data_IF_994828621551
#
_entry.id   IF_994828621551
#
_cell.length_a   1.000
_cell.length_b   1.000
_cell.length_c   1.000
_cell.angle_alpha   90.00
_cell.angle_beta   90.00
_cell.angle_gamma   90.00
#
_symmetry.space_group_name_H-M   'P 1'
#
loop_
_entity.id
_entity.type
_entity.pdbx_description
1 polymer ?
#
# COMPACT_ATOMS: atom_id res chain seq x y z
N UNK A 1 1.78 -9.23 20.94
CA UNK A 1 1.80 -9.27 19.48
C UNK A 1 2.75 -8.98 18.85
N UNK A 2 3.58 -9.39 17.96
CA UNK A 2 4.98 -8.77 17.79
C UNK A 2 4.83 -7.58 16.09
N UNK A 3 5.35 -7.15 16.16
CA UNK A 3 5.42 -5.94 14.88
C UNK A 3 6.33 -6.87 13.92
N UNK A 4 5.73 -7.32 12.57
CA UNK A 4 6.37 -7.52 11.61
C UNK A 4 6.46 -6.34 10.23
N UNK A 5 7.57 -6.16 10.35
CA UNK A 5 7.31 -5.39 8.66
C UNK A 5 7.62 -5.93 7.50
N UNK A 6 6.61 -5.93 6.66
CA UNK A 6 6.55 -6.92 5.62
C UNK A 6 7.35 -5.67 4.69
N UNK A 7 8.56 -6.64 4.11
CA UNK A 7 9.36 -5.76 2.38
C UNK A 7 8.22 -6.93 1.47
N UNK A 8 8.23 -5.61 0.92
CA UNK A 8 7.41 -6.11 -0.73
C UNK A 8 8.42 -6.07 -1.88
N UNK A 9 8.82 -6.74 -2.52
CA UNK A 9 9.62 -7.26 -4.15
C UNK A 9 8.92 -5.42 -4.81
N UNK A 10 9.58 -5.75 -5.42
CA UNK A 10 9.59 -4.43 -6.77
C UNK A 10 9.15 -3.03 -6.27
N UNK A 11 8.70 -2.91 -4.54
CA UNK A 11 8.62 -1.39 -4.04
C UNK A 11 9.46 -0.57 -3.83
N UNK A 12 9.62 0.90 -4.12
CA UNK A 12 11.03 1.31 -3.20
C UNK A 12 10.98 1.72 -2.45
N UNK A 13 11.62 2.06 -1.44
CA UNK A 13 11.89 2.50 0.24
C UNK A 13 10.89 3.89 -0.22
N UNK A 14 10.26 3.73 1.34
CA UNK A 14 9.59 5.33 0.95
C UNK A 14 10.31 6.35 1.75
N UNK A 15 9.84 7.38 0.77
CA UNK A 15 10.22 8.43 0.95
C UNK A 15 10.61 9.43 2.46
N UNK A 16 9.67 8.74 3.46
CA UNK A 16 9.64 9.04 4.77
C UNK A 16 9.74 8.19 5.48
N UNK A 17 10.07 8.44 7.23
CA UNK A 17 10.10 7.05 8.33
C UNK A 17 9.16 6.64 8.39
N UNK A 18 8.11 5.90 7.15
CA UNK A 18 7.44 5.13 7.47
C UNK A 18 7.44 3.31 6.71
N UNK A 19 6.39 2.72 7.09
CA UNK A 19 6.93 1.03 5.79
C UNK A 19 5.50 0.95 5.45
N UNK A 20 5.53 0.48 4.10
CA UNK A 20 4.12 0.50 3.25
C UNK A 20 3.22 -0.66 3.26
N UNK A 21 3.54 -1.47 4.28
CA UNK A 21 3.03 -3.43 5.14
C UNK A 21 3.62 -2.93 6.32
N UNK A 22 2.76 -3.33 7.44
CA UNK A 22 3.17 -3.86 8.96
C UNK A 22 2.24 -4.51 9.36
N UNK A 23 2.34 -6.10 9.32
CA UNK A 23 1.39 -7.10 10.41
C UNK A 23 1.68 -6.58 11.82
N UNK A 24 0.71 -7.07 12.55
CA UNK A 24 0.25 -6.99 13.87
C UNK A 24 -0.44 -7.99 14.25
N UNK A 25 -0.31 -9.08 14.91
CA UNK A 25 -1.56 -10.47 14.92
C UNK A 25 -1.88 -10.67 13.60
N UNK A 26 -3.20 -10.55 13.67
CA UNK A 26 -4.11 -11.05 12.71
C UNK A 26 -4.11 -9.93 11.41
N UNK A 27 -4.07 -8.92 11.66
CA UNK A 27 -4.08 -7.28 10.78
C UNK A 27 -2.65 -6.88 10.16
N UNK A 28 -3.66 -6.58 8.82
CA UNK A 28 -2.41 -5.81 8.33
C UNK A 28 -2.96 -4.41 8.22
N UNK A 29 -1.44 -3.34 8.16
CA UNK A 29 -1.52 -1.94 7.95
C UNK A 29 -0.96 -1.68 7.22
N UNK A 30 -1.74 -1.07 6.79
CA UNK A 30 -1.32 -0.61 4.99
C UNK A 30 -1.31 0.83 4.83
N UNK A 31 0.00 1.78 4.84
CA UNK A 31 -0.09 2.93 4.71
C UNK A 31 -0.70 3.66 4.20
N UNK A 32 -1.52 5.22 3.44
CA UNK A 32 -1.96 5.68 2.47
C UNK A 32 -1.25 6.00 1.20
N UNK A 33 -2.63 5.05 0.60
CA UNK A 33 -2.06 5.16 -0.87
C UNK A 33 -2.41 6.07 -1.77
N UNK A 34 -1.32 6.75 -2.63
CA UNK A 34 -1.69 8.08 -3.63
C UNK A 34 -1.20 7.09 -4.76
N UNK A 35 -1.55 8.14 -6.04
CA UNK A 35 -1.13 7.93 -7.51
C UNK A 35 0.01 7.71 -8.05
N UNK A 36 1.12 7.25 -6.80
CA UNK A 36 2.42 7.11 -7.03
C UNK A 36 2.63 5.95 -7.62
N UNK A 37 3.67 5.71 -8.67
CA UNK A 37 4.92 4.76 -9.04
C UNK A 37 5.54 4.34 -7.73
N UNK A 38 5.39 3.25 -7.31
CA UNK A 38 5.48 2.61 -6.38
C UNK A 38 6.92 1.83 -6.29
N UNK A 39 7.77 1.92 -7.91
CA UNK A 39 9.25 1.71 -8.19
C UNK A 39 10.01 3.08 -8.06
N UNK A 40 9.42 4.45 -8.28
CA UNK A 40 10.53 5.36 -8.45
C UNK A 40 9.47 6.47 -6.88
N UNK A 41 8.76 6.46 -6.14
CA UNK A 41 8.06 7.09 -5.43
C UNK A 41 7.32 8.37 -6.95
N UNK A 42 7.76 8.21 -7.78
CA UNK A 42 7.11 9.87 -8.57
C UNK A 42 5.29 9.44 -8.07
N UNK A 43 4.71 10.64 -8.60
CA UNK A 43 3.38 10.82 -8.15
C UNK A 43 2.75 10.95 -10.02
N UNK A 44 2.05 10.25 -10.60
CA UNK A 44 1.25 10.04 -11.51
C UNK A 44 0.34 11.13 -11.92
N UNK A 45 0.39 11.96 -12.73
CA UNK A 45 -0.11 12.85 -13.08
C UNK A 45 -1.74 12.49 -13.65
N UNK A 46 -2.55 12.95 -13.83
CA UNK A 46 -4.05 12.67 -14.32
C UNK A 46 -5.38 13.31 -13.40
N UNK A 47 -6.43 12.87 -13.62
CA UNK A 47 -7.56 13.58 -12.92
C UNK A 47 -8.02 12.50 -12.02
N UNK A 48 -8.92 13.10 -11.23
CA UNK A 48 -9.21 12.52 -9.86
C UNK A 48 -9.42 10.52 -9.97
N UNK A 49 -10.47 10.15 -10.85
CA UNK A 49 -10.81 9.48 -11.00
C UNK A 49 -9.49 8.39 -11.49
N UNK A 50 -8.69 9.10 -12.70
CA UNK A 50 -7.14 8.31 -12.60
C UNK A 50 -6.31 7.68 -11.57
N UNK A 51 -6.12 8.56 -10.87
CA UNK A 51 -5.30 8.84 -9.60
C UNK A 51 -6.08 8.05 -8.54
N UNK A 52 -7.40 7.79 -8.26
CA UNK A 52 -8.01 6.85 -7.10
C UNK A 52 -7.81 5.60 -7.94
N UNK A 53 -7.94 5.58 -9.16
CA UNK A 53 -7.86 4.29 -9.76
C UNK A 53 -6.28 3.78 -9.35
N UNK A 54 -5.49 4.11 -9.56
CA UNK A 54 -4.33 3.73 -9.41
C UNK A 54 -3.61 3.73 -8.15
N UNK A 55 -4.23 4.49 -7.17
CA UNK A 55 -4.03 4.69 -5.64
C UNK A 55 -4.61 3.31 -5.13
N UNK A 56 -5.98 2.71 -5.05
CA UNK A 56 -6.35 1.34 -5.30
C UNK A 56 -5.55 0.30 -5.80
N UNK A 57 -5.79 0.49 -6.80
CA UNK A 57 -3.92 -0.90 -7.60
C UNK A 57 -2.92 -1.22 -6.57
N UNK A 58 -2.48 0.59 -6.24
CA UNK A 58 -1.40 -0.16 -5.09
C UNK A 58 -1.84 -0.34 -4.37
N UNK A 59 -2.82 0.02 -3.67
CA UNK A 59 -3.46 -0.53 -2.54
C UNK A 59 -3.45 -2.30 -2.75
N UNK A 60 -4.03 -2.54 -3.79
CA UNK A 60 -4.55 -4.14 -4.09
C UNK A 60 -3.00 -4.54 -4.19
N UNK A 61 -2.14 -3.81 -5.09
CA UNK A 61 -0.80 -4.94 -5.16
C UNK A 61 0.14 -5.12 -3.83
N UNK A 62 -0.13 -4.00 -2.48
CA UNK A 62 0.52 -4.24 -1.36
C UNK A 62 0.04 -5.37 -0.49
N UNK A 63 -1.43 -5.67 -0.95
CA UNK A 63 -2.05 -6.25 0.16
C UNK A 63 -2.43 -7.75 -0.09
N UNK A 64 -2.21 -7.67 -1.72
CA UNK A 64 -1.49 -9.67 -2.32
C UNK A 64 -0.70 -9.84 -1.39
N UNK A 65 0.72 -8.93 -2.27
CA UNK A 65 1.85 -9.42 -1.79
C UNK A 65 2.48 -9.34 -0.46
N UNK A 66 1.18 -9.34 0.36
CA UNK A 66 1.48 -9.55 2.12
C UNK A 66 0.62 -10.84 2.09
N UNK A 67 0.42 -11.26 1.12
CA UNK A 67 -0.51 -12.60 1.38
C UNK A 67 -1.99 -12.40 2.05
N UNK A 68 -2.68 -11.64 1.17
CA UNK A 68 -4.01 -11.35 1.82
C UNK A 68 -4.58 -11.09 0.22
N UNK A 69 -5.69 -10.28 0.56
CA UNK A 69 -6.64 -9.94 -0.88
C UNK A 69 -7.44 -8.41 -0.17
N UNK A 70 -7.71 -7.95 -1.29
CA UNK A 70 -9.35 -6.45 -1.41
C UNK A 70 -9.82 -6.98 -0.67
N UNK A 71 -10.62 -8.37 -0.94
CA UNK A 71 -12.02 -9.35 -0.33
C UNK A 71 -12.40 -9.26 1.95
N UNK A 72 -10.43 -9.16 1.84
CA UNK A 72 -10.25 -9.46 3.58
C UNK A 72 -10.29 -7.59 4.01
N UNK A 73 -10.46 -6.76 3.43
CA UNK A 73 -10.79 -5.47 3.89
C UNK A 73 -11.30 -5.00 4.91
N UNK A 74 -11.51 -4.93 6.04
CA UNK A 74 -12.65 -4.39 7.19
C UNK A 74 -12.86 -2.90 7.02
N UNK A 75 -11.94 -2.40 6.93
CA UNK A 75 -11.31 -0.44 7.44
C UNK A 75 -10.80 0.12 6.05
N UNK A 76 -11.43 1.03 5.59
CA UNK A 76 -10.43 2.16 4.65
C UNK A 76 -10.62 3.53 5.27
N UNK A 77 -9.90 4.24 5.18
CA UNK A 77 -9.89 5.74 5.08
C UNK A 77 -9.37 6.60 3.99
N UNK A 78 -10.13 7.37 3.86
CA UNK A 78 -10.16 8.33 2.29
C UNK A 78 -10.28 9.84 2.37
#
# INVERSE_FOLDING_TARGET
>A
MKKEILKIDGVAKPPAPFNHVVKAGGFLFVTSQLSTDLKTNEILPGCVSEQARKALENLKFLVESAGSSMKNIVKVVI
#
